data_IF_700650648174
#
_entry.id   IF_700650648174
#
_cell.length_a   1.000
_cell.length_b   1.000
_cell.length_c   1.000
_cell.angle_alpha   90.00
_cell.angle_beta   90.00
_cell.angle_gamma   90.00
#
_symmetry.space_group_name_H-M   'P 1'
#
loop_
_entity.id
_entity.type
_entity.pdbx_description
1 polymer ?
#
# COMPACT_ATOMS: atom_id res chain seq x y z
N UNK A 1 2.95 46.20 -63.71
CA UNK A 1 3.12 46.08 -62.13
C UNK A 1 3.58 44.93 -61.74
N UNK A 2 4.71 44.67 -61.28
CA UNK A 2 5.23 43.17 -59.93
C UNK A 2 5.03 43.81 -59.10
N UNK A 3 4.48 42.68 -58.52
CA UNK A 3 4.28 42.87 -56.72
C UNK A 3 4.95 41.77 -56.49
N UNK A 4 6.73 42.16 -55.25
CA UNK A 4 6.85 41.41 -55.08
C UNK A 4 6.75 40.77 -53.54
N UNK A 5 6.75 39.30 -53.68
CA UNK A 5 6.15 38.39 -52.49
C UNK A 5 7.76 38.37 -51.45
N UNK A 6 7.42 39.16 -50.15
CA UNK A 6 8.62 38.84 -48.86
C UNK A 6 7.95 37.31 -48.46
N UNK A 7 8.69 36.74 -48.86
CA UNK A 7 8.36 35.26 -47.80
C UNK A 7 9.64 35.09 -46.39
N UNK A 8 8.35 35.75 -45.08
CA UNK A 8 8.72 35.74 -43.64
C UNK A 8 8.96 34.34 -43.82
N UNK A 9 10.42 33.70 -43.64
CA UNK A 9 11.04 32.20 -42.58
C UNK A 9 10.30 32.30 -41.19
N UNK A 10 9.40 31.65 -40.32
CA UNK A 10 9.87 31.84 -39.13
C UNK A 10 10.26 30.35 -38.98
N UNK A 11 11.50 30.46 -38.58
CA UNK A 11 12.43 29.50 -37.73
C UNK A 11 11.42 29.27 -36.40
N UNK A 12 11.14 27.53 -35.85
CA UNK A 12 10.59 27.07 -35.31
C UNK A 12 11.93 26.62 -34.14
N UNK A 13 12.31 27.54 -33.09
CA UNK A 13 13.58 26.86 -31.88
C UNK A 13 12.72 25.81 -31.46
N UNK A 14 12.71 24.39 -31.84
CA UNK A 14 12.91 23.26 -30.77
C UNK A 14 13.81 23.38 -29.92
N UNK A 15 12.71 24.08 -28.81
CA UNK A 15 13.80 23.61 -27.19
C UNK A 15 13.65 22.17 -27.03
N UNK A 16 14.23 21.54 -27.25
CA UNK A 16 14.62 19.95 -26.66
C UNK A 16 14.73 20.50 -25.10
N UNK A 17 13.60 20.03 -24.58
CA UNK A 17 13.90 19.74 -23.01
C UNK A 17 14.50 18.69 -22.75
N UNK A 18 15.97 18.34 -22.70
CA UNK A 18 17.05 17.58 -21.81
C UNK A 18 16.26 16.79 -20.62
N UNK A 19 16.71 15.36 -20.49
CA UNK A 19 15.86 15.24 -19.28
C UNK A 19 16.78 15.82 -18.20
N UNK A 20 16.30 16.00 -17.26
CA UNK A 20 16.78 16.97 -16.11
C UNK A 20 17.23 15.37 -14.90
N UNK A 21 18.69 15.41 -15.06
CA UNK A 21 19.26 15.04 -14.58
C UNK A 21 18.99 15.14 -12.89
N UNK A 22 18.33 14.05 -12.51
CA UNK A 22 18.33 14.28 -11.03
C UNK A 22 19.58 14.60 -10.16
N UNK A 23 19.93 15.73 -9.69
CA UNK A 23 20.92 15.59 -8.58
C UNK A 23 21.01 14.43 -8.07
N UNK A 24 22.02 13.75 -7.35
CA UNK A 24 22.31 12.66 -6.46
C UNK A 24 22.27 13.52 -5.46
N UNK A 25 21.50 13.39 -4.51
CA UNK A 25 20.63 13.92 -3.66
C UNK A 25 21.88 13.44 -2.18
N UNK A 26 22.74 14.29 -2.03
CA UNK A 26 23.60 13.70 -0.87
C UNK A 26 23.18 13.29 0.38
N UNK A 27 23.36 11.60 0.42
CA UNK A 27 23.51 11.02 1.87
C UNK A 27 22.37 11.26 2.97
N UNK A 28 21.51 10.84 3.35
CA UNK A 28 21.16 10.02 4.77
C UNK A 28 21.32 11.38 5.79
N UNK A 29 20.49 12.55 4.79
CA UNK A 29 19.28 13.74 5.82
C UNK A 29 18.50 13.09 5.88
N UNK A 30 17.35 13.25 6.98
CA UNK A 30 16.06 13.84 7.18
C UNK A 30 15.19 14.55 6.57
N UNK A 31 14.13 14.29 6.02
CA UNK A 31 13.15 15.42 4.87
C UNK A 31 11.68 15.10 5.81
N UNK A 32 11.09 15.68 5.63
CA UNK A 32 9.45 16.47 5.67
C UNK A 32 9.11 16.65 4.63
N UNK A 33 8.43 16.01 3.93
CA UNK A 33 7.43 16.26 2.95
C UNK A 33 6.19 16.73 3.38
N UNK A 34 5.65 18.14 3.34
CA UNK A 34 4.48 18.99 3.26
C UNK A 34 3.28 18.59 2.39
N UNK A 35 3.66 18.63 1.16
CA UNK A 35 2.37 18.48 -0.16
C UNK A 35 3.85 18.18 -1.27
N UNK A 36 3.35 17.18 -2.44
CA UNK A 36 3.86 16.65 -3.51
C UNK A 36 4.65 16.11 -3.38
N UNK A 37 5.56 15.58 -4.57
CA UNK A 37 6.33 14.39 -4.55
C UNK A 37 7.71 14.52 -4.03
N UNK A 38 8.17 13.00 -3.40
CA UNK A 38 9.02 12.30 -2.54
C UNK A 38 10.05 12.26 -3.88
N UNK A 39 11.29 12.83 -4.09
CA UNK A 39 12.16 12.37 -4.94
C UNK A 39 12.85 11.00 -4.66
N UNK A 40 13.10 10.58 -5.98
CA UNK A 40 14.45 9.79 -5.86
C UNK A 40 15.37 9.90 -5.33
N UNK A 41 16.00 9.01 -4.21
CA UNK A 41 16.98 9.66 -3.44
C UNK A 41 17.32 8.73 -1.93
N UNK A 42 18.84 8.70 -0.85
CA UNK A 42 18.73 8.02 -0.10
C UNK A 42 18.40 9.23 1.33
N UNK A 43 17.77 8.67 1.80
CA UNK A 43 17.26 9.53 3.41
C UNK A 43 17.55 8.86 4.33
N UNK A 44 17.68 9.50 5.50
CA UNK A 44 17.58 8.82 6.71
C UNK A 44 16.28 8.64 7.29
N UNK A 45 15.63 9.37 7.41
CA UNK A 45 13.95 9.25 7.80
C UNK A 45 13.24 10.08 6.62
N UNK A 46 12.07 9.74 6.62
CA UNK A 46 11.00 10.84 5.93
C UNK A 46 9.89 10.77 7.05
N UNK A 47 9.43 12.44 7.30
CA UNK A 47 8.21 12.40 8.13
C UNK A 47 7.28 13.10 7.06
N UNK A 48 6.00 12.56 6.97
CA UNK A 48 5.15 13.12 5.60
C UNK A 48 3.51 13.87 6.75
N UNK A 49 3.92 15.12 6.59
CA UNK A 49 3.11 15.81 7.31
C UNK A 49 1.64 16.64 6.67
N UNK A 50 1.54 16.31 5.16
CA UNK A 50 0.88 16.26 4.54
C UNK A 50 0.42 15.71 2.81
N UNK A 51 -0.01 16.26 2.05
CA UNK A 51 -0.51 14.80 0.61
C UNK A 51 0.56 15.01 -0.06
N UNK A 52 1.57 13.70 0.58
CA UNK A 52 2.50 13.61 -0.60
C UNK A 52 2.61 12.08 -1.18
N UNK A 53 3.31 12.03 -2.53
CA UNK A 53 3.05 11.05 -3.77
C UNK A 53 4.44 10.69 -4.08
N UNK A 54 4.98 9.50 -4.47
CA UNK A 54 5.98 8.80 -4.74
C UNK A 54 5.51 9.10 -6.49
N UNK A 55 6.76 9.55 -7.16
CA UNK A 55 6.75 9.47 -8.63
C UNK A 55 6.89 7.87 -9.32
N UNK A 56 6.77 7.79 -10.55
CA UNK A 56 6.94 6.71 -11.20
C UNK A 56 8.24 6.28 -11.39
N UNK A 57 9.01 5.64 -11.49
CA UNK A 57 10.12 5.00 -11.55
C UNK A 57 11.14 5.42 -10.55
N UNK A 58 10.13 6.06 -9.19
CA UNK A 58 11.47 6.87 -8.51
C UNK A 58 11.86 5.58 -7.52
N UNK A 59 13.14 5.72 -7.26
CA UNK A 59 13.98 4.61 -6.32
C UNK A 59 13.94 5.51 -4.97
N UNK A 60 14.22 5.02 -3.92
CA UNK A 60 14.12 5.78 -2.73
C UNK A 60 14.60 4.65 -1.71
N UNK A 61 15.50 4.91 -0.87
CA UNK A 61 16.36 3.94 -0.15
C UNK A 61 15.80 5.02 1.45
N UNK A 62 15.64 4.32 1.75
CA UNK A 62 15.41 5.00 3.56
C UNK A 62 15.87 3.97 4.89
N UNK A 63 17.13 4.84 5.20
CA UNK A 63 18.26 4.14 6.39
C UNK A 63 17.32 4.07 7.80
N UNK A 64 16.49 5.35 8.35
CA UNK A 64 15.44 5.09 9.55
C UNK A 64 14.41 4.72 8.99
N UNK A 65 13.61 5.48 9.60
CA UNK A 65 11.89 5.45 9.30
C UNK A 65 11.05 6.17 8.29
N UNK A 66 9.80 5.81 7.98
CA UNK A 66 9.09 6.82 7.25
C UNK A 66 8.04 7.16 8.47
N UNK A 67 7.17 8.05 9.08
CA UNK A 67 6.25 8.25 9.41
C UNK A 67 5.25 9.25 8.42
N UNK A 68 3.97 8.46 8.59
CA UNK A 68 2.55 9.80 7.73
C UNK A 68 1.74 9.89 9.64
N UNK A 69 2.22 11.31 9.48
CA UNK A 69 1.53 11.82 10.72
C UNK A 69 0.18 11.80 10.71
N UNK A 70 -0.15 12.81 12.02
CA UNK A 70 -1.85 12.65 11.64
C UNK A 70 -2.41 13.15 10.35
N UNK A 71 -3.50 12.90 9.78
CA UNK A 71 -4.12 13.33 8.72
C UNK A 71 -3.83 13.82 7.64
N UNK A 72 -2.06 13.00 7.58
CA UNK A 72 -1.21 13.16 6.21
C UNK A 72 -1.81 12.12 5.14
N UNK A 73 -1.22 12.16 3.89
CA UNK A 73 -0.90 11.38 2.93
C UNK A 73 -0.19 10.87 2.55
N UNK A 74 0.47 9.48 2.90
CA UNK A 74 1.40 9.14 2.03
C UNK A 74 1.06 7.98 0.51
N UNK A 75 0.97 8.36 -0.85
CA UNK A 75 0.64 7.91 -1.71
C UNK A 75 2.37 7.33 -2.85
N UNK A 76 2.43 5.69 -1.93
CA UNK A 76 3.17 5.00 -2.98
C UNK A 76 2.22 3.90 -3.99
N UNK A 77 1.37 4.23 -4.14
CA UNK A 77 0.52 3.11 -4.56
C UNK A 77 -0.01 3.72 -6.33
N UNK A 78 0.41 4.82 -6.21
CA UNK A 78 -0.30 5.04 -7.74
C UNK A 78 0.35 5.71 -8.53
N UNK A 79 1.71 5.34 -8.51
CA UNK A 79 3.10 5.04 -9.34
C UNK A 79 3.72 3.93 -9.00
N UNK A 80 4.58 3.34 -9.76
CA UNK A 80 5.14 1.79 -9.69
C UNK A 80 6.80 2.85 -9.31
N UNK A 81 7.28 2.29 -8.06
CA UNK A 81 8.27 2.59 -7.73
C UNK A 81 8.98 1.85 -6.91
N UNK A 82 10.72 1.90 -6.27
CA UNK A 82 11.31 1.12 -5.65
C UNK A 82 11.83 1.74 -4.51
N UNK A 83 11.37 1.45 -3.29
CA UNK A 83 11.53 1.77 -2.06
C UNK A 83 11.95 0.82 -1.36
N UNK A 84 12.84 1.02 -0.43
CA UNK A 84 13.90 0.30 0.87
C UNK A 84 13.35 1.07 1.80
N UNK A 85 13.41 0.67 2.88
CA UNK A 85 13.25 1.11 4.43
C UNK A 85 13.76 0.23 5.01
N UNK A 86 14.74 0.52 5.76
CA UNK A 86 15.68 -0.33 6.60
C UNK A 86 14.95 -0.60 8.21
N UNK A 87 14.17 0.46 9.01
CA UNK A 87 13.23 0.73 10.22
C UNK A 87 12.17 0.90 9.66
N UNK A 88 11.25 1.37 10.15
CA UNK A 88 10.00 0.89 10.02
C UNK A 88 8.90 1.98 9.31
N UNK A 89 7.90 1.99 8.98
CA UNK A 89 6.48 2.34 8.24
C UNK A 89 6.01 2.67 9.35
N UNK A 90 5.53 3.84 9.84
CA UNK A 90 4.37 4.31 11.02
C UNK A 90 3.24 5.31 10.37
N UNK A 91 1.95 5.04 10.55
CA UNK A 91 0.84 5.73 10.03
C UNK A 91 -0.20 6.24 11.83
N UNK A 92 -0.42 7.63 11.76
CA UNK A 92 -1.31 7.45 12.74
C UNK A 92 -2.35 8.47 12.40
N UNK A 93 -3.04 8.92 13.72
CA UNK A 93 -4.67 8.52 13.20
C UNK A 93 -4.70 9.99 12.85
N UNK A 94 -5.84 8.92 11.88
CA UNK A 94 -6.52 9.41 10.79
C UNK A 94 -5.53 9.83 8.71
N UNK A 95 -4.06 9.23 9.19
CA UNK A 95 -3.67 9.20 7.83
C UNK A 95 -4.17 7.94 6.85
N UNK A 96 -3.94 8.55 5.65
CA UNK A 96 -3.87 7.55 4.93
C UNK A 96 -2.25 7.07 4.00
N UNK A 97 -2.08 5.79 4.27
CA UNK A 97 -1.23 4.86 3.83
C UNK A 97 -1.37 3.72 2.60
N UNK A 98 -0.84 4.37 1.57
CA UNK A 98 -0.99 3.74 0.34
C UNK A 98 0.75 3.37 -0.18
N UNK A 99 1.27 1.71 0.33
CA UNK A 99 2.16 1.49 -0.50
C UNK A 99 1.56 -0.27 -1.44
N UNK A 100 2.58 0.23 -2.90
CA UNK A 100 2.43 -0.30 -3.82
C UNK A 100 1.61 -1.29 -4.55
N UNK A 101 2.39 -1.36 -5.96
CA UNK A 101 0.78 -0.99 -7.06
C UNK A 101 1.63 -2.65 -8.12
N UNK A 102 0.44 -2.99 -7.95
CA UNK A 102 0.71 -4.51 -8.90
C UNK A 102 -0.24 -5.08 -9.91
N UNK A 103 -0.46 -5.34 -10.91
CA UNK A 103 -1.84 -5.18 -11.97
C UNK A 103 -2.63 -6.72 -11.48
N UNK A 104 -3.12 -7.54 -11.65
CA UNK A 104 -3.89 -8.43 -11.73
C UNK A 104 -2.61 -9.52 -12.54
N UNK A 105 -2.48 -9.38 -13.83
CA UNK A 105 -1.27 -9.70 -14.29
C UNK A 105 -0.50 -10.55 -14.39
N UNK A 106 0.55 -9.55 -13.45
CA UNK A 106 1.30 -9.74 -12.50
C UNK A 106 1.73 -10.88 -11.47
N UNK A 107 -0.31 -10.50 -10.72
CA UNK A 107 0.20 -11.51 -9.48
C UNK A 107 -0.82 -12.68 -9.57
N UNK A 108 -1.46 -13.16 -11.04
CA UNK A 108 -2.34 -13.74 -10.97
C UNK A 108 -3.75 -13.69 -10.48
N UNK A 109 -3.65 -12.99 -10.00
CA UNK A 109 -5.25 -12.97 -8.84
C UNK A 109 -5.34 -10.91 -9.35
N UNK A 110 -6.51 -10.86 -7.60
CA UNK A 110 -6.79 -9.57 -7.82
C UNK A 110 -5.52 -8.77 -7.53
N UNK A 111 -5.23 -8.00 -8.12
CA UNK A 111 -4.14 -7.12 -8.06
C UNK A 111 -4.67 -5.91 -7.46
N UNK A 112 -4.01 -4.59 -7.94
CA UNK A 112 -4.42 -3.44 -7.77
C UNK A 112 -3.18 -2.50 -8.42
N UNK A 113 -3.82 -2.58 -9.84
CA UNK A 113 -2.78 -1.79 -10.66
C UNK A 113 -2.24 -0.80 -10.18
N UNK A 114 -1.61 -0.19 -10.89
CA UNK A 114 -0.60 1.12 -10.80
C UNK A 114 -1.62 2.11 -11.42
N UNK A 115 -2.01 3.23 -11.35
CA UNK A 115 -3.26 4.31 -11.98
C UNK A 115 -2.24 5.02 -12.93
N UNK A 116 -0.82 5.31 -12.75
CA UNK A 116 -0.33 5.94 -13.60
C UNK A 116 0.45 4.73 -14.95
N UNK A 117 0.57 4.08 -14.66
CA UNK A 117 0.91 3.08 -15.65
C UNK A 117 0.63 1.80 -15.03
N UNK A 118 -0.90 1.26 -15.38
CA UNK A 118 -1.75 0.02 -15.17
C UNK A 118 -1.06 -1.65 -15.39
N UNK A 119 -0.07 -1.76 -16.40
CA UNK A 119 1.26 -2.53 -16.66
C UNK A 119 2.28 -2.86 -15.21
N UNK A 120 2.62 -1.63 -14.99
CA UNK A 120 3.45 -1.65 -14.22
C UNK A 120 3.41 -1.87 -12.67
N UNK A 121 4.30 -2.27 -12.21
CA UNK A 121 4.88 -2.78 -10.64
C UNK A 121 5.77 -2.37 -9.69
N UNK A 122 5.47 -1.73 -8.04
CA UNK A 122 5.95 -1.43 -7.26
C UNK A 122 7.29 -2.46 -6.92
N UNK A 123 8.21 -1.87 -6.71
CA UNK A 123 8.92 -3.22 -5.34
C UNK A 123 9.23 -2.34 -4.44
N UNK A 124 9.09 -2.58 -3.07
CA UNK A 124 8.67 -2.27 -1.88
C UNK A 124 9.18 -2.98 -0.85
N UNK A 125 10.29 -2.76 -0.12
CA UNK A 125 10.61 -3.46 1.01
C UNK A 125 10.65 -3.00 2.81
N UNK A 126 10.34 -3.00 3.45
CA UNK A 126 10.51 -2.63 5.08
C UNK A 126 10.68 -3.99 5.78
N UNK A 127 12.06 -3.80 6.02
CA UNK A 127 13.34 -4.86 7.20
C UNK A 127 12.31 -4.47 8.47
N UNK A 128 11.80 -3.21 8.96
CA UNK A 128 10.95 -3.64 10.11
C UNK A 128 9.50 -3.82 10.09
N UNK A 129 9.00 -3.48 10.70
CA UNK A 129 7.49 -3.22 11.05
C UNK A 129 6.83 -2.08 10.34
N UNK A 130 5.53 -2.28 9.70
CA UNK A 130 4.46 -1.23 9.53
C UNK A 130 3.43 -1.17 10.39
N UNK A 131 2.98 -0.16 11.05
CA UNK A 131 2.09 0.41 12.26
C UNK A 131 1.25 1.18 11.73
N UNK A 132 -0.19 0.98 11.97
CA UNK A 132 -1.01 2.18 11.69
C UNK A 132 -2.04 2.25 12.96
N UNK A 133 -2.14 3.19 13.42
CA UNK A 133 -2.65 3.97 14.82
C UNK A 133 -3.56 4.63 14.23
N UNK A 134 -5.09 4.08 14.86
CA UNK A 134 -6.06 4.87 14.63
C UNK A 134 -5.99 5.73 13.08
N UNK A 135 -5.44 4.82 11.94
CA UNK A 135 -5.41 5.27 10.90
C UNK A 135 -6.50 5.62 9.93
N UNK A 136 -6.77 6.41 9.04
CA UNK A 136 -8.13 6.68 8.07
C UNK A 136 -8.03 5.54 7.31
N UNK A 137 -6.94 5.20 6.58
CA UNK A 137 -7.20 3.93 5.86
C UNK A 137 -5.32 3.17 5.71
N UNK A 138 -5.55 2.01 5.11
CA UNK A 138 -4.27 1.19 4.95
C UNK A 138 -4.64 0.06 3.64
N UNK A 139 -3.47 0.73 2.54
CA UNK A 139 -3.87 0.04 1.31
C UNK A 139 -2.17 -0.41 1.15
N UNK A 140 -2.40 -1.77 0.99
CA UNK A 140 -0.52 -1.86 1.12
C UNK A 140 -0.78 -3.24 0.21
N UNK A 141 -0.15 -3.40 -0.75
CA UNK A 141 -0.38 -4.21 -2.01
C UNK A 141 0.92 -5.06 -2.75
N UNK A 142 1.57 -5.93 -2.96
CA UNK A 142 2.68 -6.31 -3.49
C UNK A 142 3.32 -6.08 -2.57
N UNK A 143 4.11 -5.63 -1.14
CA UNK A 143 5.37 -5.44 -0.72
C UNK A 143 5.75 -6.13 0.52
N UNK A 144 7.33 -6.30 1.14
CA UNK A 144 7.53 -6.96 1.32
C UNK A 144 8.00 -6.48 2.94
N UNK A 145 7.32 -7.25 4.11
CA UNK A 145 7.67 -6.75 5.20
C UNK A 145 8.37 -7.90 6.38
N UNK A 146 9.85 -7.58 6.25
CA UNK A 146 10.21 -8.19 7.52
C UNK A 146 9.50 -8.55 8.80
N UNK A 147 9.21 -7.75 9.33
CA UNK A 147 8.19 -7.47 10.65
C UNK A 147 6.85 -8.04 10.66
N UNK A 148 6.32 -7.32 11.38
CA UNK A 148 4.67 -7.23 11.47
C UNK A 148 4.35 -6.42 10.46
N UNK A 149 3.12 -6.40 10.59
CA UNK A 149 1.95 -5.25 10.08
C UNK A 149 0.62 -5.41 11.17
N UNK A 150 0.97 -4.32 11.77
CA UNK A 150 -0.40 -4.08 13.48
C UNK A 150 -0.67 -2.79 13.11
N UNK A 151 -2.45 -3.29 12.36
CA UNK A 151 -3.17 -2.14 12.58
C UNK A 151 -4.32 -2.15 13.48
N UNK A 152 -4.25 -1.00 14.89
CA UNK A 152 -4.73 -1.04 15.95
C UNK A 152 -6.08 0.24 15.69
N UNK A 153 -7.38 1.03 15.56
CA UNK A 153 -8.28 1.25 15.90
C UNK A 153 -8.69 2.25 14.32
N UNK A 154 -8.88 2.76 14.09
CA UNK A 154 -9.62 3.69 13.23
C UNK A 154 -10.18 2.88 11.85
N UNK A 155 -10.74 3.54 10.94
CA UNK A 155 -11.00 3.15 9.58
C UNK A 155 -11.61 4.54 8.94
N UNK A 156 -11.84 4.25 7.93
CA UNK A 156 -12.86 5.52 7.45
C UNK A 156 -14.07 5.05 6.36
N UNK A 157 -14.44 5.42 5.61
CA UNK A 157 -15.15 4.93 4.45
C UNK A 157 -14.49 4.42 2.88
N UNK A 158 -13.22 4.71 2.76
CA UNK A 158 -12.28 4.33 2.19
C UNK A 158 -12.16 2.89 2.66
N UNK A 159 -12.03 1.24 1.72
CA UNK A 159 -11.57 0.77 1.64
C UNK A 159 -10.22 -0.10 2.30
N UNK A 160 -9.83 -0.55 3.07
CA UNK A 160 -8.97 -1.24 3.82
C UNK A 160 -8.66 -2.29 2.63
N UNK A 161 -7.17 -2.46 2.20
CA UNK A 161 -6.62 -3.20 1.58
C UNK A 161 -5.00 -4.11 2.33
N UNK A 162 -4.74 -4.91 2.37
CA UNK A 162 -3.54 -5.85 3.02
C UNK A 162 -3.56 -7.16 2.16
N UNK A 163 -2.77 -6.72 0.56
CA UNK A 163 -2.73 -8.01 -0.48
C UNK A 163 -1.33 -8.07 -1.20
N UNK A 164 -1.17 -9.37 -1.65
CA UNK A 164 -0.23 -9.87 -2.20
C UNK A 164 0.89 -9.46 -1.71
N UNK A 165 1.22 -9.14 -0.06
CA UNK A 165 2.38 -9.18 0.68
C UNK A 165 3.15 -10.16 1.08
N UNK A 166 4.44 -10.60 1.16
CA UNK A 166 4.91 -11.25 2.38
C UNK A 166 5.62 -10.73 3.18
N UNK A 167 5.36 -11.17 4.58
CA UNK A 167 5.22 -10.73 5.75
C UNK A 167 5.91 -11.58 6.42
N UNK A 168 6.99 -11.76 6.79
CA UNK A 168 8.05 -12.28 7.63
C UNK A 168 7.34 -12.63 9.15
N UNK A 169 6.85 -12.27 9.62
CA UNK A 169 5.49 -11.73 11.00
C UNK A 169 4.73 -12.55 11.10
N UNK A 170 3.63 -11.18 11.84
CA UNK A 170 2.47 -11.87 12.09
C UNK A 170 1.46 -10.16 11.29
N UNK A 171 0.58 -10.54 10.94
CA UNK A 171 -0.52 -9.54 10.81
C UNK A 171 -1.78 -9.87 11.66
N UNK A 172 -1.69 -8.38 12.48
CA UNK A 172 -2.52 -8.07 13.16
C UNK A 172 -3.47 -6.90 12.81
N UNK A 173 -5.02 -7.15 12.94
CA UNK A 173 -5.84 -5.31 12.60
C UNK A 173 -7.24 -6.06 13.77
N UNK A 174 -6.93 -4.44 14.60
CA UNK A 174 -8.01 -4.56 15.33
C UNK A 174 -8.54 -2.98 15.77
N UNK A 175 -10.13 -3.45 16.13
CA UNK A 175 -10.46 -2.57 16.41
C UNK A 175 -11.17 -1.47 15.42
N UNK A 176 -11.08 -1.42 14.25
CA UNK A 176 -11.04 -0.73 12.86
C UNK A 176 -13.02 -0.87 12.92
N UNK A 177 -13.18 0.51 12.21
CA UNK A 177 -14.50 0.83 11.78
C UNK A 177 -14.14 1.29 10.17
N UNK A 178 -14.92 0.42 8.94
CA UNK A 178 -14.31 0.73 7.86
C UNK A 178 -15.32 0.03 6.75
N UNK A 179 -15.26 0.91 5.53
CA UNK A 179 -16.21 0.29 4.67
C UNK A 179 -16.02 -0.67 4.26
N UNK A 180 -15.02 -1.25 3.88
CA UNK A 180 -14.53 -2.92 3.30
C UNK A 180 -13.59 -3.17 3.82
N UNK A 181 -12.87 -4.21 4.45
CA UNK A 181 -11.76 -5.40 5.14
C UNK A 181 -11.20 -6.21 3.87
N UNK A 182 -10.54 -6.46 3.35
CA UNK A 182 -9.64 -7.26 2.79
C UNK A 182 -8.44 -7.80 2.96
N UNK A 183 -7.55 -8.85 3.79
CA UNK A 183 -6.70 -9.13 3.91
C UNK A 183 -6.43 -10.98 2.99
N UNK A 184 -5.83 -10.40 1.43
CA UNK A 184 -6.12 -11.51 0.58
C UNK A 184 -4.79 -11.65 0.00
N UNK A 185 -4.22 -12.91 -0.50
CA UNK A 185 -3.48 -13.44 -1.05
C UNK A 185 -2.06 -13.40 -0.49
N UNK A 186 -1.44 -12.83 0.70
CA UNK A 186 -0.88 -13.04 1.95
C UNK A 186 0.28 -14.25 2.27
N UNK A 187 1.61 -14.35 2.01
CA UNK A 187 1.99 -14.99 2.66
C UNK A 187 2.80 -14.38 3.96
N UNK A 188 2.49 -15.17 5.11
CA UNK A 188 2.49 -14.43 6.57
C UNK A 188 3.24 -15.47 6.99
N UNK A 189 4.47 -15.35 7.47
CA UNK A 189 5.11 -16.20 8.43
C UNK A 189 4.64 -16.42 9.78
N UNK A 190 3.65 -15.65 10.39
CA UNK A 190 3.34 -15.75 11.64
C UNK A 190 1.80 -16.01 11.96
N UNK A 191 1.39 -15.54 12.64
CA UNK A 191 -0.32 -15.06 12.41
C UNK A 191 -0.83 -14.60 11.88
N UNK A 192 -1.89 -14.58 11.43
CA UNK A 192 -3.03 -13.80 11.01
C UNK A 192 -4.09 -13.29 12.05
N UNK A 193 -4.38 -12.03 12.49
CA UNK A 193 -5.66 -11.95 13.89
C UNK A 193 -6.31 -10.95 13.42
N UNK A 194 -7.47 -10.91 13.71
CA UNK A 194 -8.33 -9.95 12.99
C UNK A 194 -9.97 -9.76 14.62
N UNK A 195 -9.64 -8.18 15.04
CA UNK A 195 -10.29 -8.47 16.35
C UNK A 195 -11.47 -7.14 16.16
N UNK A 196 -12.82 -7.76 16.55
CA UNK A 196 -13.10 -6.21 17.14
C UNK A 196 -13.44 -5.60 15.72
N UNK A 197 -13.68 -5.78 15.05
CA UNK A 197 -13.56 -4.78 13.75
C UNK A 197 -15.02 -4.78 13.18
N UNK A 198 -15.55 -3.74 12.66
CA UNK A 198 -16.79 -3.11 12.13
C UNK A 198 -16.88 -2.97 10.63
N UNK A 199 -17.01 -3.43 9.55
CA UNK A 199 -17.10 -3.11 8.47
C UNK A 199 -18.45 -2.99 8.02
N UNK A 200 -19.15 -1.70 7.47
CA UNK A 200 -20.23 -1.31 7.13
C UNK A 200 -20.64 -0.70 5.91
N UNK A 201 -19.97 -1.62 5.19
CA UNK A 201 -20.37 -1.54 3.60
C UNK A 201 -21.57 -2.65 3.91
N UNK A 202 -22.94 -2.24 3.05
CA UNK A 202 -24.04 -3.10 2.97
C UNK A 202 -24.77 -3.45 1.65
N UNK A 203 -23.53 -3.75 0.95
CA UNK A 203 -23.82 -4.67 -0.52
C UNK A 203 -23.54 -5.41 -0.53
N UNK A 204 -24.35 -6.52 -0.50
CA UNK A 204 -24.25 -7.86 -0.35
C UNK A 204 -23.11 -9.02 -0.43
N UNK A 205 -23.02 -8.69 -1.92
CA UNK A 205 -21.37 -8.96 -2.45
C UNK A 205 -20.05 -8.32 -1.76
N UNK A 206 -20.24 -7.45 -1.06
CA UNK A 206 -18.75 -6.94 -0.34
C UNK A 206 -19.15 -6.77 1.15
N UNK A 207 -19.69 -7.68 1.39
CA UNK A 207 -20.88 -8.07 3.56
C UNK A 207 -19.50 -8.52 3.88
N UNK A 208 -18.72 -7.71 5.06
CA UNK A 208 -17.72 -7.86 5.53
C UNK A 208 -17.12 -8.27 5.44
N UNK A 209 -15.65 -8.47 6.55
CA UNK A 209 -14.42 -8.69 6.06
C UNK A 209 -13.69 -10.07 5.53
N UNK A 210 -12.96 -9.88 3.92
CA UNK A 210 -12.37 -10.57 3.33
C UNK A 210 -11.05 -11.02 3.79
N UNK A 211 -10.69 -12.63 4.38
CA UNK A 211 -9.75 -13.09 4.34
C UNK A 211 -9.57 -14.35 3.36
N UNK A 212 -8.79 -14.39 1.91
CA UNK A 212 -8.93 -15.15 1.36
C UNK A 212 -7.33 -15.25 0.59
N UNK A 213 -7.46 -16.32 0.64
CA UNK A 213 -6.48 -17.08 -0.15
C UNK A 213 -4.87 -16.85 0.65
N UNK A 214 -4.25 -16.39 1.57
CA UNK A 214 -3.53 -16.30 2.22
C UNK A 214 -2.85 -17.63 2.66
N UNK A 215 -1.52 -17.67 2.74
CA UNK A 215 -0.67 -18.55 3.19
C UNK A 215 -0.10 -18.23 4.42
N UNK A 216 -0.67 -18.66 5.86
CA UNK A 216 -0.19 -18.31 6.96
C UNK A 216 0.25 -19.54 7.83
N UNK A 217 1.56 -19.15 8.23
CA UNK A 217 2.16 -20.21 8.92
C UNK A 217 1.96 -20.86 10.12
N UNK A 218 1.31 -20.21 10.94
CA UNK A 218 0.66 -20.26 12.17
C UNK A 218 -0.32 -20.13 11.94
N UNK A 219 -1.36 -19.21 13.32
CA UNK A 219 -3.17 -19.55 13.20
C UNK A 219 -3.46 -18.48 12.48
N UNK A 220 -4.59 -18.46 12.06
CA UNK A 220 -5.84 -17.72 11.75
C UNK A 220 -6.53 -17.45 12.85
N UNK A 221 -6.85 -16.25 13.11
CA UNK A 221 -8.00 -15.82 14.51
C UNK A 221 -8.74 -15.25 14.09
N UNK A 222 -9.76 -14.99 14.06
CA UNK A 222 -10.96 -13.64 13.60
C UNK A 222 -12.07 -13.93 14.84
N UNK A 223 -12.13 -12.72 15.79
CA UNK A 223 -12.92 -12.53 17.13
C UNK A 223 -13.77 -11.16 16.66
N UNK A 224 -15.10 -11.48 16.96
CA UNK A 224 -15.57 -10.04 17.21
C UNK A 224 -15.80 -9.20 15.33
N UNK A 225 -16.09 -9.66 14.39
CA UNK A 225 -15.98 -9.23 13.28
C UNK A 225 -17.16 -9.26 12.61
N UNK A 226 -17.64 -7.51 12.53
CA UNK A 226 -19.21 -7.65 12.25
C UNK A 226 -19.36 -7.27 10.91
N UNK A 227 -20.40 -7.62 9.94
CA UNK A 227 -21.56 -8.40 10.40
C UNK A 227 -20.71 -9.97 9.83
N UNK A 228 -19.72 -10.02 8.96
CA UNK A 228 -19.02 -11.52 9.28
C UNK A 228 -18.17 -11.91 8.90
N UNK A 229 -17.18 -12.54 8.60
CA UNK A 229 -15.59 -12.93 7.93
C UNK A 229 -16.29 -13.89 6.75
N UNK A 230 -15.54 -13.65 5.29
CA UNK A 230 -15.95 -14.51 4.31
C UNK A 230 -14.11 -15.16 3.48
N UNK A 231 -14.13 -16.40 3.42
CA UNK A 231 -12.81 -16.97 3.17
C UNK A 231 -12.62 -17.32 1.33
N UNK A 232 -13.70 -16.78 0.37
CA UNK A 232 -13.82 -16.39 -0.77
C UNK A 232 -14.91 -16.04 -1.14
N UNK A 233 -14.19 -15.48 -2.56
CA UNK A 233 -14.94 -13.96 -3.21
C UNK A 233 -16.04 -14.81 -4.17
N UNK A 234 -15.62 -15.95 -4.78
CA UNK A 234 -16.37 -16.85 -5.33
C UNK A 234 -16.32 -18.24 -4.72
N UNK A 235 -17.78 -18.88 -5.05
CA UNK A 235 -18.07 -20.28 -4.57
C UNK A 235 -16.87 -21.61 -5.46
N UNK A 236 -16.48 -22.44 -4.20
CA UNK A 236 -14.86 -23.53 -5.13
C UNK A 236 -13.81 -22.77 -5.24
N UNK A 237 -13.75 -21.28 -4.63
CA UNK A 237 -12.54 -20.83 -4.31
C UNK A 237 -11.34 -21.21 -3.51
N UNK A 238 -10.29 -21.62 -3.45
CA UNK A 238 -9.14 -22.40 -2.63
C UNK A 238 -9.43 -21.45 -1.55
N UNK A 239 -9.51 -21.80 -0.25
CA UNK A 239 -9.41 -21.63 1.06
C UNK A 239 -8.15 -21.24 1.71
N UNK A 240 -7.64 -20.31 2.69
CA UNK A 240 -6.25 -20.04 3.22
C UNK A 240 -6.19 -21.59 3.67
N UNK A 241 -4.27 -21.13 3.41
CA UNK A 241 -3.71 -22.51 3.87
C UNK A 241 -3.29 -22.03 5.06
N UNK A 242 -3.44 -22.38 6.40
CA UNK A 242 -3.31 -22.27 7.68
C UNK A 242 -2.07 -23.20 8.26
N UNK A 243 -1.20 -23.35 8.81
CA UNK A 243 0.03 -24.31 9.09
C UNK A 243 -0.63 -24.50 10.55
N UNK A 244 -1.41 -23.54 11.43
CA UNK A 244 -1.76 -24.10 12.97
C UNK A 244 -3.10 -24.29 12.69
N UNK A 245 -3.98 -23.31 13.67
CA UNK A 245 -5.22 -23.17 13.87
C UNK A 245 -5.77 -21.84 13.34
N UNK A 246 -7.22 -22.53 12.54
CA UNK A 246 -8.41 -21.57 12.50
C UNK A 246 -9.00 -21.00 13.54
N UNK A 247 -9.33 -20.18 13.74
CA UNK A 247 -9.94 -19.88 15.25
C UNK A 247 -11.17 -18.93 15.26
N UNK A 248 -12.50 -19.24 15.66
CA UNK A 248 -13.26 -18.10 15.84
C UNK A 248 -14.31 -17.85 14.40
N UNK A 249 -14.73 -16.93 14.17
CA UNK A 249 -15.25 -16.84 12.92
C UNK A 249 -14.46 -17.39 11.48
N UNK A 250 -13.14 -17.46 11.57
CA UNK A 250 -12.36 -17.61 10.68
C UNK A 250 -12.19 -19.13 10.71
N UNK A 251 -12.94 -20.27 11.38
CA UNK A 251 -12.88 -21.77 11.65
C UNK A 251 -12.97 -22.01 10.38
N UNK A 252 -13.58 -21.92 10.08
CA UNK A 252 -14.34 -22.47 8.60
C UNK A 252 -13.14 -22.06 6.78
N UNK A 253 -12.47 -21.20 7.34
CA UNK A 253 -11.97 -20.23 6.12
C UNK A 253 -10.73 -20.95 5.88
N UNK A 254 -10.20 -22.50 6.24
CA UNK A 254 -9.00 -23.02 6.12
C UNK A 254 -9.26 -24.64 5.91
#
# INVERSE_FOLDING_TARGET
>A
MKILGIAVVAGAMMFTAGPALAAPIHGNASITCANGAIASGAYRNITVTGACSVSAGAVISVSGNITVTRGAVLDAQSAASTITVRGNVTALSSALLGLGCQPASYVGNSGHACTVDPLDHSTIAVNGNVTALNTGTVLLNGITVRGNITALGGGSEIPWSIKNNTIGRNVSVAGQTTNWLGVLFNDIGGNATLLHIAVTDTDPGAHGAFVVQNRIRRNLVCLGVTPTVTGGLFPGEPLNTVGGRALGQCAALA
#
